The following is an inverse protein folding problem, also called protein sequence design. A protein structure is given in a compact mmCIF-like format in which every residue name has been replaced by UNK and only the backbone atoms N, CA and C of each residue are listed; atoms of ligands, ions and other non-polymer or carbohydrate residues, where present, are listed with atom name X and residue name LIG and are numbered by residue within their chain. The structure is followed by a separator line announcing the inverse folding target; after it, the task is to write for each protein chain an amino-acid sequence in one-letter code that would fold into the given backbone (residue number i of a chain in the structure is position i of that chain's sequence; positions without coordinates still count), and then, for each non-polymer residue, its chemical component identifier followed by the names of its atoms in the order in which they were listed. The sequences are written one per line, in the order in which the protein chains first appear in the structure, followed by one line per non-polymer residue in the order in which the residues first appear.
data_IF_551562707099
#
_entry.id   IF_551562707099
#
_cell.length_a   1.000
_cell.length_b   1.000
_cell.length_c   1.000
_cell.angle_alpha   90.00
_cell.angle_beta   90.00
_cell.angle_gamma   90.00
#
_symmetry.space_group_name_H-M   'P 1'
#
loop_
_entity.id
_entity.type
_entity.pdbx_description
1 polymer ?
#
# COMPACT_ATOMS: atom_id res chain seq x y z
N UNK A 1 -7.92 -13.52 3.76
CA UNK A 1 -6.76 -12.28 3.60
C UNK A 1 -7.71 -11.07 4.34
N UNK A 2 -8.43 -10.44 2.94
CA UNK A 2 -9.00 -8.99 3.40
C UNK A 2 -9.56 -8.73 4.24
N UNK A 3 -10.50 -9.91 5.08
CA UNK A 3 -11.39 -9.89 6.48
C UNK A 3 -10.72 -10.02 7.52
N UNK A 4 -9.35 -10.58 7.21
CA UNK A 4 -8.84 -11.01 8.71
C UNK A 4 -7.52 -10.86 9.19
N UNK A 5 -7.40 -9.47 8.75
CA UNK A 5 -6.51 -8.74 9.28
C UNK A 5 -5.49 -8.39 8.43
N UNK A 6 -5.48 -9.54 7.40
CA UNK A 6 -4.06 -9.35 6.39
C UNK A 6 -3.63 -7.85 5.28
N UNK A 7 -5.10 -6.93 5.53
CA UNK A 7 -4.42 -5.96 5.52
C UNK A 7 -4.03 -4.56 6.15
N UNK A 8 -4.09 -5.03 7.56
CA UNK A 8 -3.81 -4.36 8.55
C UNK A 8 -2.57 -4.71 8.22
N UNK A 9 -1.75 -5.76 8.32
CA UNK A 9 -0.02 -6.11 8.48
C UNK A 9 0.50 -5.30 7.20
N UNK A 10 -0.25 -5.13 6.22
CA UNK A 10 0.57 -4.78 5.15
C UNK A 10 0.36 -3.30 5.14
N UNK A 11 -0.54 -3.15 5.44
CA UNK A 11 -0.24 -0.96 5.70
C UNK A 11 0.20 -0.63 6.79
N UNK A 12 0.42 -1.72 7.99
CA UNK A 12 1.92 -1.36 9.00
C UNK A 12 3.15 -1.41 8.26
N UNK A 13 3.91 -2.91 7.86
CA UNK A 13 4.91 -2.82 6.77
C UNK A 13 5.11 -1.58 6.29
N UNK A 14 4.24 -1.36 5.01
CA UNK A 14 4.50 -0.56 4.60
C UNK A 14 4.56 0.78 5.06
N UNK A 15 3.99 1.29 6.06
CA UNK A 15 4.36 2.58 7.02
C UNK A 15 6.19 2.05 7.36
N UNK A 16 6.12 1.40 7.17
CA UNK A 16 7.58 0.67 8.43
C UNK A 16 8.50 0.24 7.47
N UNK A 17 8.34 0.24 6.53
CA UNK A 17 9.35 0.00 5.25
C UNK A 17 9.51 1.31 4.68
N UNK A 18 8.40 2.51 4.52
CA UNK A 18 8.64 4.30 4.41
C UNK A 18 9.89 4.79 5.24
N UNK A 19 9.63 4.27 6.45
CA UNK A 19 10.37 4.77 7.13
C UNK A 19 11.56 4.39 7.19
N UNK A 20 11.68 3.29 6.45
CA UNK A 20 13.32 2.57 7.07
C UNK A 20 14.32 2.29 5.62
N UNK A 21 13.18 3.32 5.01
CA UNK A 21 13.50 3.14 3.51
C UNK A 21 14.03 2.17 2.41
N UNK A 22 12.99 1.03 2.99
CA UNK A 22 13.76 -0.82 2.33
C UNK A 22 12.31 -0.42 1.37
N UNK A 23 12.84 0.12 0.19
CA UNK A 23 12.63 0.10 -1.20
C UNK A 23 12.27 -1.08 -1.95
N UNK A 24 12.86 -2.25 -1.67
CA UNK A 24 12.30 -3.35 -2.35
C UNK A 24 10.99 -4.20 -1.43
N UNK A 25 10.68 -3.71 -0.61
CA UNK A 25 9.61 -4.30 0.51
C UNK A 25 8.63 -3.27 0.22
N UNK A 26 8.95 -2.17 0.13
CA UNK A 26 7.41 -0.99 -0.43
C UNK A 26 6.94 -1.81 -2.31
N UNK A 27 8.12 -1.69 -3.01
CA UNK A 27 7.99 -2.19 -4.22
C UNK A 27 7.01 -3.36 -3.62
N UNK A 28 7.37 -4.53 -3.21
CA UNK A 28 6.87 -6.21 -2.88
C UNK A 28 5.64 -5.81 -2.83
N UNK A 29 5.37 -5.20 -1.79
CA UNK A 29 4.06 -4.41 -0.48
C UNK A 29 2.96 -3.72 -2.44
N UNK A 30 3.52 -2.78 -2.55
CA UNK A 30 2.73 -2.24 -3.48
C UNK A 30 1.98 -3.16 -4.83
N UNK A 31 3.29 -4.22 -5.06
CA UNK A 31 3.09 -5.02 -6.00
C UNK A 31 2.14 -6.11 -5.72
N UNK A 32 2.07 -6.59 -4.36
CA UNK A 32 0.75 -7.36 -3.89
C UNK A 32 -0.43 -6.40 -3.53
N UNK A 33 -0.66 -5.48 -3.37
CA UNK A 33 -1.79 -4.71 -3.19
C UNK A 33 -2.48 -4.39 -4.93
N UNK A 34 -1.57 -4.41 -5.31
CA UNK A 34 -1.91 -4.19 -6.98
C UNK A 34 -2.62 -5.56 -7.87
N UNK A 35 -2.52 -6.31 -6.81
CA UNK A 35 -2.98 -7.80 -7.30
C UNK A 35 -4.54 -8.31 -6.46
N UNK A 36 -4.81 -7.62 -5.21
CA UNK A 36 -5.19 -7.93 -4.39
C UNK A 36 -6.94 -7.58 -4.98
N UNK A 37 -7.71 -8.52 -4.25
CA UNK A 37 -9.52 -7.67 -5.18
C UNK A 37 -9.82 -6.69 -4.15
N UNK A 38 -9.52 -5.56 -4.01
CA UNK A 38 -9.52 -4.49 -2.98
C UNK A 38 -10.83 -4.06 -2.77
N UNK A 39 -11.37 -4.19 -4.27
CA UNK A 39 -13.38 -3.50 -4.33
C UNK A 39 -13.80 -4.77 -3.32
N UNK A 40 -13.17 -6.01 -2.76
CA UNK A 40 -14.09 -6.75 -1.66
C UNK A 40 -13.38 -6.18 -0.23
N UNK A 41 -12.61 -5.53 0.04
CA UNK A 41 -12.12 -4.79 1.32
C UNK A 41 -13.17 -4.25 1.75
N UNK A 42 -13.56 -4.44 3.52
CA UNK A 42 -14.10 -3.49 4.04
C UNK A 42 -14.11 -2.32 4.00
N UNK A 43 -14.61 -1.17 4.24
CA UNK A 43 -14.45 0.19 4.03
C UNK A 43 -13.62 0.51 5.23
N UNK A 44 -13.13 0.33 6.31
CA UNK A 44 -12.08 0.41 6.81
C UNK A 44 -10.96 -0.34 6.25
N UNK A 45 -10.64 -1.46 5.88
CA UNK A 45 -9.47 -1.87 5.49
C UNK A 45 -9.26 -1.01 3.73
N UNK A 46 -9.58 -0.19 3.27
CA UNK A 46 -10.49 0.49 2.60
C UNK A 46 -9.30 1.74 2.47
N UNK A 47 -10.20 2.08 3.62
CA UNK A 47 -9.41 3.76 4.19
C UNK A 47 -7.96 3.39 4.77
N UNK A 48 -7.77 2.51 5.37
CA UNK A 48 -6.33 2.51 5.91
C UNK A 48 -4.96 1.79 4.74
N UNK A 49 -6.03 1.13 3.51
CA UNK A 49 -5.12 1.17 2.13
C UNK A 49 -4.88 2.39 1.30
N UNK A 50 -5.59 3.52 1.71
CA UNK A 50 -5.51 4.67 0.57
C UNK A 50 -4.58 5.70 1.53
N UNK A 51 -5.04 5.48 3.13
CA UNK A 51 -4.36 6.41 3.74
C UNK A 51 -2.54 5.94 3.69
N UNK A 52 -2.23 4.66 3.82
CA UNK A 52 -0.67 4.74 3.74
C UNK A 52 -0.09 4.79 1.96
N UNK A 53 -1.23 4.35 1.03
CA UNK A 53 -0.75 4.60 0.13
C UNK A 53 -0.02 5.78 -0.60
N UNK A 54 -1.46 6.71 0.21
CA UNK A 54 -1.13 8.21 -0.09
C UNK A 54 -0.05 9.02 0.25
N UNK A 55 0.17 8.43 1.51
CA UNK A 55 1.87 8.89 1.73
C UNK A 55 2.84 8.75 0.81
N UNK A 56 2.48 7.67 -0.07
CA UNK A 56 4.11 7.47 -0.73
C UNK A 56 3.71 8.29 -2.40
N UNK A 57 2.36 8.87 -2.10
CA UNK A 57 2.34 9.80 -4.08
C UNK A 57 4.07 10.93 -4.13
N UNK A 58 4.38 11.20 -2.75
CA UNK A 58 5.70 11.74 -2.98
C UNK A 58 6.85 11.15 -2.78
N UNK A 59 7.04 9.72 -2.64
CA UNK A 59 8.02 9.07 -2.25
C UNK A 59 9.43 9.27 -3.57
N UNK A 60 10.60 9.78 -2.79
CA UNK A 60 11.79 9.99 -3.11
C UNK A 60 11.74 9.31 -4.32
N UNK A 61 11.74 7.76 -4.51
CA UNK A 61 12.13 7.02 -5.59
C UNK A 61 10.79 6.87 -6.57
N UNK A 62 10.84 7.70 -7.94
CA UNK A 62 10.04 7.94 -9.00
C UNK A 62 9.13 6.13 -8.74
N UNK A 63 9.61 5.53 -9.14
CA UNK A 63 8.66 3.74 -9.26
C UNK A 63 7.69 3.87 -8.21
N UNK A 64 8.12 4.13 -7.09
CA UNK A 64 7.24 3.92 -5.28
C UNK A 64 6.08 4.97 -5.91
N UNK A 65 6.61 6.25 -6.25
CA UNK A 65 5.80 7.18 -6.16
C UNK A 65 4.70 6.98 -7.57
N UNK A 66 5.37 6.47 -8.57
CA UNK A 66 4.18 6.49 -9.74
C UNK A 66 3.14 5.11 -9.48
N UNK A 67 3.98 4.23 -8.82
CA UNK A 67 3.05 2.96 -8.01
C UNK A 67 2.03 3.27 -7.49
N UNK A 68 2.57 3.63 -6.53
CA UNK A 68 1.23 4.68 -5.24
C UNK A 68 0.05 5.63 -5.95
N UNK A 69 0.15 6.44 -6.91
CA UNK A 69 -0.67 7.48 -8.01
C UNK A 69 -1.06 6.33 -7.96
N UNK A 70 -1.24 5.23 -9.32
CA UNK A 70 -1.41 4.15 -9.56
C UNK A 70 -2.64 3.25 -9.23
N UNK A 71 -2.09 3.26 -8.16
CA UNK A 71 -3.22 2.62 -7.37
C UNK A 71 -4.22 3.45 -6.60
N UNK A 72 -4.19 4.60 -6.47
CA UNK A 72 -4.84 5.76 -5.77
C UNK A 72 -6.17 5.88 -7.27
N UNK A 73 -5.40 5.69 -8.34
CA UNK A 73 -6.28 5.48 -9.52
C UNK A 73 -6.97 4.83 -9.62
N UNK A 74 -7.38 4.01 -9.05
CA UNK A 74 -8.14 2.27 -9.52
C UNK A 74 -9.21 2.47 -8.48
#
# INVERSE_FOLDING_TARGET
FLSKGGVLILTTWLSQAAIEEQTSVLLLILKVLCHLPLHKASPENMSAILQSVNGLRFYRTSDISNRAKGLLSR
#
